data_IF_202027029704
#
_entry.id   IF_202027029704
#
_cell.length_a   1.000
_cell.length_b   1.000
_cell.length_c   1.000
_cell.angle_alpha   90.00
_cell.angle_beta   90.00
_cell.angle_gamma   90.00
#
_symmetry.space_group_name_H-M   'P 1'
#
loop_
_entity.id
_entity.type
_entity.pdbx_description
1 polymer ?
#
# COMPACT_ATOMS: atom_id res chain seq x y z
N UNK A 1 4.18 36.15 -8.59
CA UNK A 1 5.18 35.48 -8.14
C UNK A 1 5.16 35.81 -6.88
N UNK A 2 4.60 35.08 -5.96
CA UNK A 2 4.31 35.36 -4.14
C UNK A 2 5.36 34.09 -3.90
N UNK A 3 6.18 35.04 -3.08
CA UNK A 3 7.32 34.42 -2.48
C UNK A 3 6.24 33.52 -0.96
N UNK A 4 6.18 32.00 -1.62
CA UNK A 4 5.87 31.57 -0.48
C UNK A 4 7.00 31.52 0.80
N UNK A 5 6.60 32.09 1.26
CA UNK A 5 6.87 32.05 3.00
C UNK A 5 7.09 30.68 3.53
N UNK A 6 8.80 30.55 3.91
CA UNK A 6 9.47 29.30 4.68
C UNK A 6 8.46 29.22 6.20
N UNK A 7 7.13 28.95 6.39
CA UNK A 7 6.61 28.87 7.52
C UNK A 7 8.12 28.11 8.49
N UNK A 8 8.21 28.83 9.40
CA UNK A 8 9.79 28.19 10.66
C UNK A 8 8.91 26.82 11.10
N UNK A 9 9.72 26.01 11.48
CA UNK A 9 9.58 24.95 11.44
C UNK A 9 9.57 24.82 13.03
N UNK A 10 8.07 24.67 13.72
CA UNK A 10 7.90 24.54 15.22
C UNK A 10 9.45 23.13 15.93
N UNK A 11 9.23 23.09 17.08
CA UNK A 11 10.24 22.41 17.44
C UNK A 11 9.78 20.42 17.01
N UNK A 12 10.50 19.75 17.05
CA UNK A 12 10.64 17.93 16.62
C UNK A 12 9.15 17.87 16.56
N UNK A 13 8.27 17.97 16.27
CA UNK A 13 6.64 17.85 16.07
C UNK A 13 6.24 16.26 15.39
N UNK A 14 6.22 15.05 16.00
CA UNK A 14 5.78 14.01 14.92
C UNK A 14 4.97 13.61 15.14
N UNK A 15 4.12 13.66 14.11
CA UNK A 15 2.47 12.68 14.30
C UNK A 15 2.87 11.12 13.70
N UNK A 16 1.82 11.05 14.64
CA UNK A 16 2.04 8.70 15.00
C UNK A 16 0.67 8.71 13.75
N UNK A 17 0.51 8.42 12.69
CA UNK A 17 -0.79 8.45 12.04
C UNK A 17 -1.33 6.55 12.29
N UNK A 18 -2.36 6.26 12.79
CA UNK A 18 -2.91 4.79 13.09
C UNK A 18 -4.66 4.84 12.75
N UNK A 19 -4.35 3.94 11.22
CA UNK A 19 -5.56 3.61 10.71
C UNK A 19 -5.87 2.55 11.67
N UNK A 20 -7.51 2.76 11.85
CA UNK A 20 -8.27 1.63 12.53
C UNK A 20 -9.50 1.60 12.28
N UNK A 21 -10.34 -0.03 12.39
CA UNK A 21 -11.45 -0.20 11.97
C UNK A 21 -11.60 -1.61 13.35
N UNK A 22 -12.70 -1.18 14.17
CA UNK A 22 -12.93 -2.17 15.32
C UNK A 22 -12.21 -2.57 16.19
N UNK A 23 -11.17 -1.97 16.49
CA UNK A 23 -9.75 -2.19 17.37
C UNK A 23 -9.60 -1.57 18.21
N UNK A 24 -10.15 -1.13 18.80
CA UNK A 24 -10.21 0.27 20.04
C UNK A 24 -9.50 -0.31 21.24
N UNK A 25 -9.53 -1.44 21.67
CA UNK A 25 -8.76 -1.86 22.93
C UNK A 25 -7.51 -2.11 22.39
N UNK A 26 -7.21 -2.84 21.29
CA UNK A 26 -5.31 -3.10 21.15
C UNK A 26 -4.72 -1.92 20.79
N UNK A 27 -5.81 -0.49 20.11
CA UNK A 27 -5.41 0.94 19.94
C UNK A 27 -5.09 1.59 21.73
N UNK A 28 -6.05 1.33 22.49
CA UNK A 28 -5.95 1.48 23.97
C UNK A 28 -4.77 1.59 24.79
N UNK A 29 -4.27 -0.19 24.45
CA UNK A 29 -3.05 -0.53 25.02
C UNK A 29 -1.62 -0.41 23.97
N UNK A 30 -2.13 0.11 22.58
CA UNK A 30 -0.74 0.65 22.12
C UNK A 30 -0.38 2.05 22.11
N UNK A 31 -1.62 2.71 23.03
CA UNK A 31 -1.06 4.33 23.09
C UNK A 31 -0.71 4.30 24.39
N UNK A 32 -1.04 3.58 25.66
CA UNK A 32 -0.15 3.08 26.61
C UNK A 32 1.54 3.05 25.91
N UNK A 33 1.67 2.04 25.73
CA UNK A 33 3.06 1.72 25.28
C UNK A 33 3.51 2.63 24.45
N UNK A 34 3.09 3.64 23.54
CA UNK A 34 3.80 4.64 22.94
C UNK A 34 4.11 5.75 24.15
N UNK A 35 3.20 6.18 24.95
CA UNK A 35 3.50 7.31 25.80
C UNK A 35 4.85 6.92 26.90
N UNK A 36 4.99 5.29 27.68
CA UNK A 36 5.76 4.82 27.94
C UNK A 36 7.84 5.27 27.56
N UNK A 37 7.48 4.98 25.75
CA UNK A 37 8.37 4.49 25.16
C UNK A 37 8.74 6.25 24.50
N UNK A 38 7.99 7.31 24.19
CA UNK A 38 8.01 8.90 24.74
C UNK A 38 8.60 9.17 25.65
N UNK A 39 8.32 8.79 27.10
CA UNK A 39 8.99 9.24 27.88
C UNK A 39 10.17 9.63 28.32
N UNK A 40 11.06 8.21 27.70
CA UNK A 40 12.53 9.06 27.67
C UNK A 40 13.43 9.59 26.50
N UNK A 41 12.17 10.76 25.93
CA UNK A 41 12.78 11.49 24.50
C UNK A 41 12.38 12.20 24.83
N UNK A 42 12.87 13.67 24.21
CA UNK A 42 12.76 14.74 23.71
C UNK A 42 12.06 14.92 22.72
N UNK A 43 11.39 14.11 22.11
CA UNK A 43 10.10 14.60 21.05
C UNK A 43 8.86 14.48 21.46
N UNK A 44 8.78 15.82 20.46
CA UNK A 44 6.77 15.97 20.58
C UNK A 44 6.53 15.46 19.62
N UNK A 45 5.42 14.28 20.35
CA UNK A 45 4.71 13.13 19.48
C UNK A 45 2.87 13.90 19.73
N UNK A 46 2.25 13.57 18.72
CA UNK A 46 1.23 13.63 18.57
C UNK A 46 0.35 12.12 17.81
N UNK A 47 -0.73 11.67 18.69
CA UNK A 47 -1.68 10.65 17.53
C UNK A 47 -2.66 11.27 17.29
N UNK A 48 -2.53 10.62 15.81
CA UNK A 48 -3.35 10.97 14.93
C UNK A 48 -4.46 9.64 14.42
N UNK A 49 -5.74 9.14 14.85
CA UNK A 49 -6.13 7.91 14.60
C UNK A 49 -7.33 8.40 13.50
N UNK A 50 -7.37 7.28 12.54
CA UNK A 50 -8.43 7.14 11.57
C UNK A 50 -9.02 6.20 11.66
N UNK A 51 -10.56 6.72 11.55
CA UNK A 51 -11.02 5.54 11.72
C UNK A 51 -12.05 5.22 10.60
N UNK A 52 -11.71 4.12 10.10
CA UNK A 52 -12.23 3.34 8.55
C UNK A 52 -13.94 2.70 8.92
N UNK A 53 -14.36 3.77 10.08
CA UNK A 53 -16.01 3.93 10.36
C UNK A 53 -16.01 2.88 10.79
N UNK A 54 -15.60 2.45 11.87
CA UNK A 54 -16.16 1.43 12.57
C UNK A 54 -17.44 1.46 13.21
N UNK A 55 -17.64 0.50 13.17
CA UNK A 55 -19.12 -0.26 13.27
C UNK A 55 -19.43 -0.10 14.81
N UNK A 56 -18.33 0.16 15.83
CA UNK A 56 -18.20 -0.18 16.87
C UNK A 56 -17.83 1.59 16.98
N UNK A 57 -18.37 2.55 18.10
CA UNK A 57 -18.20 3.63 18.17
C UNK A 57 -17.05 3.75 20.01
N UNK A 58 -16.32 4.77 19.50
CA UNK A 58 -15.10 4.90 20.07
C UNK A 58 -15.92 5.21 21.93
N UNK A 59 -15.59 4.57 22.53
CA UNK A 59 -15.62 4.76 24.09
C UNK A 59 -16.03 6.33 24.63
N UNK A 60 -16.74 6.82 25.44
CA UNK A 60 -16.98 8.53 25.59
C UNK A 60 -15.61 8.82 26.58
N UNK A 61 -14.97 7.66 27.12
CA UNK A 61 -13.77 7.70 28.11
C UNK A 61 -12.50 7.54 27.22
N UNK A 62 -12.28 7.61 26.20
CA UNK A 62 -11.53 6.95 25.61
C UNK A 62 -9.93 8.34 25.54
N UNK A 63 -8.50 7.50 25.45
CA UNK A 63 -8.32 6.26 25.99
C UNK A 63 -8.42 5.71 27.83
N UNK A 64 -9.13 5.29 28.38
CA UNK A 64 -9.16 5.40 29.73
C UNK A 64 -8.24 5.64 30.44
N UNK A 65 -6.68 5.69 30.01
CA UNK A 65 -5.66 5.86 30.64
C UNK A 65 -4.77 7.22 30.03
N UNK A 66 -4.97 8.14 31.40
CA UNK A 66 -4.56 9.61 31.18
C UNK A 66 -2.98 9.45 30.83
N UNK A 67 -2.75 9.38 29.12
CA UNK A 67 -1.62 9.71 29.04
C UNK A 67 -0.19 11.07 28.73
N UNK A 68 0.65 10.83 29.32
CA UNK A 68 1.39 11.48 30.38
C UNK A 68 2.66 12.38 29.11
N UNK A 69 2.96 12.20 28.48
CA UNK A 69 4.09 12.15 27.02
C UNK A 69 3.05 12.62 25.96
N UNK A 70 2.46 12.13 25.55
CA UNK A 70 1.88 12.12 24.63
C UNK A 70 0.72 13.65 24.48
N UNK A 71 1.03 14.77 24.19
CA UNK A 71 0.52 16.05 23.79
C UNK A 71 -0.84 16.19 23.43
N UNK A 72 -1.56 15.28 22.00
CA UNK A 72 -2.25 15.78 21.32
C UNK A 72 -2.98 13.93 21.18
N UNK A 73 -4.36 13.83 20.71
CA UNK A 73 -5.06 12.83 20.34
C UNK A 73 -6.04 13.27 19.40
N UNK A 74 -5.84 13.07 18.18
CA UNK A 74 -7.16 13.52 17.32
C UNK A 74 -7.65 12.04 16.99
N UNK A 75 -9.29 11.94 16.68
CA UNK A 75 -10.10 11.10 16.00
C UNK A 75 -10.63 11.33 14.60
N UNK A 76 -9.83 11.24 13.16
CA UNK A 76 -10.17 11.25 11.62
C UNK A 76 -11.45 10.33 11.75
N UNK A 77 -12.80 10.67 11.70
CA UNK A 77 -13.73 9.49 11.54
C UNK A 77 -14.23 9.92 10.25
N UNK A 78 -14.11 8.42 9.68
CA UNK A 78 -14.44 8.52 7.71
C UNK A 78 -16.06 8.11 7.74
N UNK A 79 -16.77 8.47 6.73
CA UNK A 79 -18.09 8.48 6.00
C UNK A 79 -18.54 6.86 5.68
N UNK A 80 -17.74 6.30 5.40
CA UNK A 80 -17.94 4.97 5.12
C UNK A 80 -16.44 3.91 5.26
N UNK A 81 -16.59 2.73 5.51
CA UNK A 81 -15.26 1.80 5.41
C UNK A 81 -15.05 1.86 4.07
N UNK A 82 -13.26 2.68 3.94
CA UNK A 82 -13.05 2.44 2.46
C UNK A 82 -11.94 1.05 2.55
N UNK A 83 -11.42 0.74 3.55
CA UNK A 83 -10.64 -0.26 4.08
C UNK A 83 -8.91 0.14 3.99
N UNK A 84 -8.44 -0.26 4.55
CA UNK A 84 -6.77 0.32 5.28
C UNK A 84 -5.86 0.89 4.35
N UNK A 85 -6.17 0.43 3.26
CA UNK A 85 -4.59 1.08 2.73
C UNK A 85 -5.24 2.52 2.39
N UNK A 86 -7.10 2.49 2.20
CA UNK A 86 -7.05 4.18 1.35
C UNK A 86 -7.78 5.04 2.65
N UNK A 87 -7.53 4.44 4.06
CA UNK A 87 -8.15 5.48 5.60
C UNK A 87 -6.72 5.98 5.37
N UNK A 88 -5.01 5.11 5.42
CA UNK A 88 -3.80 5.35 5.21
C UNK A 88 -3.80 6.83 4.10
N UNK A 89 -4.49 6.87 2.98
CA UNK A 89 -4.31 7.37 2.03
C UNK A 89 -5.32 8.86 2.49
N UNK A 90 -6.65 8.95 2.88
CA UNK A 90 -6.94 9.78 3.62
C UNK A 90 -6.24 10.47 4.67
N UNK A 91 -5.88 9.84 5.61
CA UNK A 91 -4.95 10.45 7.17
C UNK A 91 -4.12 10.99 6.06
N UNK A 92 -3.57 10.74 5.91
CA UNK A 92 -2.02 11.32 4.83
C UNK A 92 -1.93 12.41 4.44
N UNK A 93 -3.15 12.69 3.35
CA UNK A 93 -3.93 13.84 3.02
C UNK A 93 -4.64 14.91 3.90
N UNK A 94 -4.96 14.55 4.55
CA UNK A 94 -5.67 15.17 5.71
C UNK A 94 -4.40 15.88 6.37
N UNK A 95 -3.17 14.86 7.22
CA UNK A 95 -2.27 15.75 8.02
C UNK A 95 -1.39 16.32 7.37
N UNK A 96 -1.04 16.62 5.70
CA UNK A 96 -0.61 17.63 4.89
C UNK A 96 -1.18 18.43 5.22
N UNK A 97 -2.43 18.56 4.97
CA UNK A 97 -3.67 19.50 4.33
C UNK A 97 -3.38 20.76 5.92
N UNK A 98 -3.88 20.41 7.24
CA UNK A 98 -4.35 20.70 8.35
C UNK A 98 -3.01 20.43 9.36
N UNK A 99 -2.53 19.56 8.96
CA UNK A 99 -1.64 19.41 10.28
C UNK A 99 0.11 20.09 10.22
N UNK A 100 0.77 20.97 10.95
CA UNK A 100 2.00 21.32 10.59
C UNK A 100 3.25 20.11 11.58
N UNK A 101 3.48 19.35 10.89
CA UNK A 101 4.72 18.74 11.20
C UNK A 101 6.11 18.63 10.50
N UNK A 102 6.77 18.23 11.65
CA UNK A 102 7.59 17.41 11.09
C UNK A 102 8.14 16.28 9.88
N UNK A 103 7.48 15.44 10.51
CA UNK A 103 7.51 13.85 10.21
C UNK A 103 5.92 13.48 10.42
N UNK A 104 5.19 12.20 9.72
CA UNK A 104 4.51 11.53 10.40
C UNK A 104 4.85 9.90 9.73
N UNK A 105 4.49 9.42 11.07
CA UNK A 105 5.06 7.88 11.73
C UNK A 105 3.69 7.22 11.07
N UNK A 106 3.84 6.41 9.92
CA UNK A 106 2.11 5.74 9.90
C UNK A 106 2.60 3.83 10.35
N UNK A 107 1.81 3.38 11.10
CA UNK A 107 1.85 2.85 12.07
C UNK A 107 0.55 1.18 12.44
N UNK A 108 0.34 0.44 12.33
CA UNK A 108 -0.79 -0.52 12.50
C UNK A 108 -0.75 -0.28 13.77
N UNK A 109 -2.27 -0.04 14.06
CA UNK A 109 -3.36 -0.66 15.51
C UNK A 109 -2.81 -1.89 16.37
N UNK A 110 -2.83 -2.95 15.96
CA UNK A 110 -2.59 -4.12 16.41
C UNK A 110 -2.01 -4.49 17.31
N UNK A 111 -0.65 -4.43 17.22
CA UNK A 111 0.67 -3.76 18.09
C UNK A 111 1.69 -4.67 17.48
N UNK A 112 1.18 -5.64 15.96
CA UNK A 112 2.28 -6.02 15.39
C UNK A 112 3.47 -5.14 15.15
N UNK A 113 3.40 -4.11 15.18
CA UNK A 113 4.74 -2.80 14.74
C UNK A 113 4.80 -2.59 16.47
N UNK A 114 6.43 -2.55 16.60
CA UNK A 114 7.07 -2.45 18.09
C UNK A 114 6.63 -0.96 18.30
N UNK A 115 6.07 -0.47 19.31
CA UNK A 115 6.34 1.20 20.05
C UNK A 115 7.91 1.45 19.74
N UNK A 116 8.65 0.64 20.54
CA UNK A 116 10.16 1.13 20.29
C UNK A 116 10.95 1.43 18.92
N UNK A 117 10.45 0.66 18.13
CA UNK A 117 10.99 0.92 16.78
C UNK A 117 10.11 1.78 15.98
N UNK A 118 9.15 2.62 16.47
CA UNK A 118 8.81 3.97 16.31
C UNK A 118 10.33 5.14 16.52
N UNK A 119 10.57 4.90 17.99
CA UNK A 119 12.18 6.22 17.97
C UNK A 119 13.36 5.26 17.18
N UNK A 120 13.45 3.97 16.35
CA UNK A 120 14.26 3.77 15.75
C UNK A 120 14.20 4.32 14.26
N UNK A 121 12.74 4.62 13.82
CA UNK A 121 12.41 5.50 12.53
C UNK A 121 12.78 6.58 12.57
N UNK A 122 12.26 7.19 13.97
CA UNK A 122 12.55 8.81 14.34
C UNK A 122 13.96 9.00 13.92
N UNK A 123 14.30 8.57 14.80
CA UNK A 123 16.20 8.56 14.92
C UNK A 123 16.94 8.47 13.47
N UNK A 124 16.59 7.29 13.04
CA UNK A 124 17.03 7.27 11.28
C UNK A 124 17.09 8.20 10.46
N UNK A 125 15.47 8.50 10.54
CA UNK A 125 14.89 9.61 9.90
C UNK A 125 15.91 10.93 9.83
N UNK A 126 16.42 11.63 11.27
CA UNK A 126 17.43 12.56 12.08
C UNK A 126 18.62 12.51 11.29
N UNK A 127 18.81 11.43 11.28
CA UNK A 127 20.56 11.12 10.77
C UNK A 127 20.40 11.26 9.67
N UNK A 128 19.42 11.17 8.77
CA UNK A 128 19.21 11.23 7.51
C UNK A 128 18.70 12.55 6.82
N UNK A 129 18.91 12.66 8.25
CA UNK A 129 18.60 14.85 7.56
C UNK A 129 16.91 15.10 7.05
N UNK A 130 15.91 14.11 6.78
CA UNK A 130 14.64 13.61 6.66
C UNK A 130 14.16 14.42 5.03
N UNK A 131 15.35 13.55 4.67
CA UNK A 131 15.09 13.70 3.44
C UNK A 131 15.02 12.34 2.53
N UNK A 132 14.62 11.24 3.51
CA UNK A 132 14.13 9.52 2.45
C UNK A 132 13.01 9.61 3.44
N UNK A 133 12.07 8.80 3.48
CA UNK A 133 10.96 7.81 3.90
C UNK A 133 11.39 6.52 4.23
N UNK A 134 12.06 6.24 5.50
CA UNK A 134 12.19 5.19 6.25
C UNK A 134 11.10 4.18 6.83
N UNK A 135 11.12 2.71 5.96
CA UNK A 135 10.21 2.05 5.71
C UNK A 135 11.00 0.77 7.25
N UNK A 136 9.91 -0.20 7.63
CA UNK A 136 10.85 -0.72 8.48
C UNK A 136 10.15 -2.07 7.95
N UNK A 137 11.39 -2.69 7.85
CA UNK A 137 11.13 -4.32 7.40
C UNK A 137 11.34 -5.50 8.43
N UNK A 138 10.10 -6.47 8.05
CA UNK A 138 10.07 -7.28 8.95
C UNK A 138 11.15 -8.23 9.08
N UNK A 139 12.14 -8.85 9.63
CA UNK A 139 13.22 -9.49 9.32
C UNK A 139 13.10 -11.49 9.59
N UNK A 140 11.44 -12.13 10.58
CA UNK A 140 11.40 -12.70 10.35
C UNK A 140 10.40 -13.10 10.38
N UNK A 141 9.64 -14.29 9.65
CA UNK A 141 8.35 -14.42 10.29
C UNK A 141 8.16 -15.93 10.08
N UNK A 142 7.76 -16.30 11.26
CA UNK A 142 6.88 -17.92 11.43
C UNK A 142 5.76 -18.36 10.88
N UNK A 143 5.76 -18.45 9.85
CA UNK A 143 4.46 -19.12 8.99
C UNK A 143 4.68 -20.41 8.40
N UNK A 144 3.39 -21.05 8.71
CA UNK A 144 3.40 -22.05 7.68
C UNK A 144 3.59 -22.62 6.26
N UNK A 145 4.55 -23.70 6.55
CA UNK A 145 5.06 -23.94 4.99
C UNK A 145 4.11 -23.66 4.15
N UNK A 146 2.92 -24.26 4.00
CA UNK A 146 1.36 -24.23 3.18
C UNK A 146 2.09 -22.09 2.64
N UNK A 147 1.98 -21.54 3.67
CA UNK A 147 1.80 -19.88 3.35
C UNK A 147 3.35 -19.56 2.72
N UNK A 148 4.44 -20.18 3.22
CA UNK A 148 5.48 -19.54 2.77
C UNK A 148 5.27 -19.98 1.04
N UNK A 149 4.86 -21.30 0.83
CA UNK A 149 4.74 -21.28 -0.75
C UNK A 149 3.84 -20.84 -1.13
N UNK A 150 2.75 -20.14 -0.84
CA UNK A 150 1.91 -19.05 -1.84
C UNK A 150 2.39 -18.14 -1.61
N UNK A 151 3.54 -17.39 -0.72
CA UNK A 151 3.85 -16.32 -0.28
C UNK A 151 5.56 -16.19 -1.55
N UNK A 152 5.97 -17.37 -1.85
CA UNK A 152 7.01 -17.55 -3.12
C UNK A 152 6.44 -17.33 -4.21
N UNK A 153 5.23 -18.11 -4.20
CA UNK A 153 4.76 -17.72 -5.71
C UNK A 153 4.14 -16.41 -5.70
N UNK A 154 3.47 -15.63 -5.17
CA UNK A 154 3.08 -14.23 -5.30
C UNK A 154 4.45 -13.32 -5.39
N UNK A 155 5.21 -13.85 -4.74
CA UNK A 155 6.81 -12.84 -4.59
C UNK A 155 6.86 -13.08 -6.23
N UNK A 156 6.71 -14.46 -6.85
CA UNK A 156 7.52 -14.62 -7.97
C UNK A 156 7.00 -13.72 -8.73
N UNK A 157 5.36 -14.32 -9.50
CA UNK A 157 4.40 -13.68 -10.08
C UNK A 157 4.65 -11.96 -9.84
N UNK A 158 4.58 -11.25 -8.79
CA UNK A 158 4.90 -10.16 -8.59
C UNK A 158 5.94 -9.23 -9.22
N UNK A 159 7.48 -10.04 -9.12
CA UNK A 159 8.36 -9.87 -9.67
C UNK A 159 8.11 -9.83 -10.75
N UNK A 160 7.65 -10.85 -11.35
CA UNK A 160 7.15 -10.89 -12.95
C UNK A 160 6.63 -10.43 -13.89
N UNK A 161 5.39 -9.79 -13.27
CA UNK A 161 4.28 -8.96 -13.64
C UNK A 161 4.99 -7.54 -13.14
N UNK A 162 5.50 -7.00 -12.33
CA UNK A 162 5.73 -5.12 -11.77
C UNK A 162 7.00 -5.05 -12.60
N UNK A 163 7.84 -6.31 -12.39
CA UNK A 163 9.44 -5.72 -12.32
C UNK A 163 10.19 -4.96 -11.04
N UNK A 164 9.20 -5.21 -9.90
CA UNK A 164 9.95 -4.55 -8.71
C UNK A 164 9.87 -5.51 -7.80
N UNK A 165 10.41 -4.97 -6.58
CA UNK A 165 10.12 -6.21 -5.35
C UNK A 165 9.86 -5.45 -4.34
N UNK A 166 8.61 -5.66 -3.82
CA UNK A 166 8.29 -4.75 -2.23
C UNK A 166 8.34 -5.47 -1.35
N UNK A 167 9.64 -5.15 -0.26
CA UNK A 167 9.73 -6.01 0.74
C UNK A 167 9.47 -5.19 1.96
N UNK A 168 8.51 -4.48 2.62
CA UNK A 168 8.04 -3.18 3.76
C UNK A 168 6.72 -3.59 3.45
N UNK A 169 6.51 -2.90 4.72
CA UNK A 169 4.98 -2.74 4.81
C UNK A 169 4.65 -1.54 4.96
N UNK A 170 3.64 -1.07 5.48
CA UNK A 170 3.27 0.63 5.87
C UNK A 170 3.73 1.03 7.16
N UNK A 171 4.47 0.16 7.91
CA UNK A 171 5.10 0.54 8.92
C UNK A 171 6.15 1.53 8.35
N UNK A 172 6.82 2.98 8.70
CA UNK A 172 7.24 3.90 8.41
C UNK A 172 6.91 5.30 9.10
N UNK A 173 8.29 6.00 8.50
CA UNK A 173 8.10 7.75 8.75
C UNK A 173 8.53 8.33 7.39
N UNK A 174 7.97 9.25 7.39
CA UNK A 174 7.52 10.28 6.01
C UNK A 174 7.56 12.02 6.39
N UNK A 175 9.23 12.52 6.30
CA UNK A 175 9.35 13.59 5.91
C UNK A 175 8.15 14.58 5.82
N UNK A 176 8.12 15.45 6.50
CA UNK A 176 6.69 16.44 6.11
C UNK A 176 6.79 16.85 4.50
N UNK A 177 8.00 17.07 4.22
CA UNK A 177 8.45 17.86 2.85
C UNK A 177 8.04 16.73 1.59
N UNK A 178 8.09 15.26 2.13
CA UNK A 178 7.78 14.36 0.77
C UNK A 178 7.01 13.61 1.10
N UNK A 179 6.00 13.79 2.40
CA UNK A 179 4.59 13.48 2.17
C UNK A 179 3.79 14.63 0.89
N UNK A 180 4.08 16.10 0.68
CA UNK A 180 3.35 16.89 0.13
C UNK A 180 3.31 16.30 -1.04
N UNK A 181 4.67 15.34 -1.75
CA UNK A 181 4.68 14.99 -3.08
C UNK A 181 4.18 13.31 -3.12
N UNK A 182 3.76 13.01 -2.05
CA UNK A 182 3.25 11.51 -1.80
C UNK A 182 1.95 11.57 -1.74
N UNK A 183 1.16 13.10 -1.56
CA UNK A 183 -0.40 13.20 -1.45
C UNK A 183 -1.19 12.96 -2.63
N UNK A 184 -0.08 13.56 -3.92
CA UNK A 184 -0.22 13.62 -5.11
C UNK A 184 -0.61 12.76 -5.77
N UNK A 185 0.09 11.27 -5.67
CA UNK A 185 0.14 10.42 -6.35
C UNK A 185 -0.97 9.63 -5.95
N UNK A 186 -1.70 9.59 -7.23
CA UNK A 186 -2.63 8.44 -7.50
C UNK A 186 -2.41 6.88 -6.78
N UNK A 187 -1.84 6.60 -7.72
CA UNK A 187 -1.50 5.17 -6.38
C UNK A 187 -1.54 4.97 -4.99
N UNK A 188 -1.51 6.08 -4.35
CA UNK A 188 -1.24 6.24 -2.88
C UNK A 188 -2.56 5.64 -2.50
N UNK A 189 -4.01 5.90 -3.24
CA UNK A 189 -5.33 5.32 -2.84
C UNK A 189 -5.38 3.76 -2.80
N UNK A 190 -4.33 2.83 -3.52
CA UNK A 190 -4.56 1.38 -3.58
C UNK A 190 -3.99 0.64 -3.12
N UNK A 191 -2.22 1.42 -2.80
CA UNK A 191 -1.33 0.26 -1.97
C UNK A 191 -0.40 1.86 -1.21
N UNK A 192 -0.26 1.95 -0.11
CA UNK A 192 1.01 3.03 0.23
C UNK A 192 2.45 2.82 0.09
N UNK A 193 3.05 1.56 0.35
CA UNK A 193 4.51 1.63 0.09
C UNK A 193 4.73 1.06 -1.36
N UNK A 194 3.91 0.83 -1.87
CA UNK A 194 4.00 0.92 -4.07
C UNK A 194 3.74 2.07 -4.41
N UNK A 195 2.83 2.80 -3.78
CA UNK A 195 2.82 4.24 -4.73
C UNK A 195 4.14 4.99 -4.06
N UNK A 196 5.16 4.81 -3.09
CA UNK A 196 6.29 5.23 -2.27
C UNK A 196 7.05 5.16 -3.45
N UNK A 197 7.10 3.42 -3.90
CA UNK A 197 8.14 3.16 -4.80
C UNK A 197 8.01 3.68 -6.32
N UNK A 198 6.73 3.15 -6.59
CA UNK A 198 6.90 3.83 -7.86
C UNK A 198 6.79 5.50 -8.28
N UNK A 199 6.50 6.44 -7.08
CA UNK A 199 6.60 7.89 -7.00
C UNK A 199 8.06 8.27 -7.27
N UNK A 200 8.85 7.14 -7.05
CA UNK A 200 10.57 6.93 -7.02
C UNK A 200 10.98 8.35 -5.82
N UNK A 201 10.28 8.19 -4.85
CA UNK A 201 10.30 8.93 -3.23
C UNK A 201 11.85 8.26 -2.60
N UNK A 202 12.66 8.98 -2.76
CA UNK A 202 13.64 8.59 -1.48
C UNK A 202 13.43 8.13 -0.94
N UNK A 203 13.80 7.09 -0.54
CA UNK A 203 13.54 5.55 0.67
C UNK A 203 14.61 5.23 0.75
N UNK A 204 14.84 4.37 2.29
CA UNK A 204 15.91 3.82 2.93
C UNK A 204 14.64 2.79 4.03
N UNK A 205 15.58 1.40 4.68
CA UNK A 205 14.93 0.81 5.20
C UNK A 205 15.65 0.28 6.37
N UNK A 206 15.10 0.04 7.56
CA UNK A 206 15.35 -0.52 9.03
C UNK A 206 15.04 -1.94 9.33
N UNK A 207 15.97 -2.98 9.66
CA UNK A 207 15.21 -4.08 10.05
C UNK A 207 14.35 -4.31 11.56
N UNK A 208 13.28 -4.36 11.37
CA UNK A 208 12.39 -4.93 12.63
C UNK A 208 12.14 -6.37 12.88
N UNK A 209 11.54 -6.20 13.83
CA UNK A 209 11.06 -7.82 14.44
C UNK A 209 9.92 -7.33 14.81
N UNK A 210 9.06 -8.34 13.88
CA UNK A 210 6.96 -8.59 14.19
C UNK A 210 7.53 -8.67 15.94
N UNK A 211 6.42 -7.71 16.08
CA UNK A 211 5.71 -8.05 17.57
C UNK A 211 4.52 -9.02 17.50
N UNK A 212 4.18 -9.84 19.19
CA UNK A 212 2.75 -10.07 18.86
C UNK A 212 1.74 -9.20 18.73
N UNK A 213 0.35 -9.43 18.39
CA UNK A 213 -0.60 -8.57 18.54
C UNK A 213 -0.77 -8.95 19.67
N UNK A 214 -1.20 -7.23 20.70
CA UNK A 214 -1.83 -6.94 21.68
C UNK A 214 -3.25 -7.91 21.96
N UNK A 215 -4.40 -7.44 21.27
CA UNK A 215 -5.81 -8.30 21.53
C UNK A 215 -6.00 -8.00 20.30
N UNK A 216 -7.14 -9.16 20.31
CA UNK A 216 -8.18 -9.68 19.42
C UNK A 216 -7.48 -11.01 18.18
N UNK A 217 -8.45 -11.22 17.38
CA UNK A 217 -8.18 -12.24 16.29
C UNK A 217 -8.23 -11.26 14.94
N UNK A 218 -6.72 -12.46 13.97
CA UNK A 218 -6.64 -11.96 12.58
C UNK A 218 -7.81 -11.60 11.75
N UNK A 219 -7.90 -10.29 11.66
CA UNK A 219 -9.22 -9.66 10.43
C UNK A 219 -9.06 -9.93 8.99
N UNK A 220 -7.70 -10.24 8.94
CA UNK A 220 -7.44 -10.20 7.14
C UNK A 220 -7.65 -11.87 7.41
N UNK A 221 -8.61 -12.59 6.39
CA UNK A 221 -9.06 -13.56 5.77
C UNK A 221 -8.34 -14.00 4.39
N UNK A 222 -8.38 -15.12 3.68
CA UNK A 222 -7.90 -15.59 2.63
C UNK A 222 -8.11 -14.38 1.42
N UNK A 223 -9.49 -14.01 1.31
CA UNK A 223 -10.06 -13.45 0.10
C UNK A 223 -9.08 -11.68 0.28
N UNK A 224 -9.26 -11.54 1.46
CA UNK A 224 -8.64 -10.27 1.88
C UNK A 224 -7.18 -10.07 1.36
N UNK A 225 -6.17 -10.87 1.73
CA UNK A 225 -4.75 -11.09 1.16
C UNK A 225 -4.91 -11.17 0.07
N UNK A 226 -5.87 -12.14 -0.94
CA UNK A 226 -5.06 -11.90 -2.17
C UNK A 226 -5.56 -10.79 -3.07
N UNK A 227 -7.01 -10.14 -2.04
CA UNK A 227 -7.17 -8.66 -2.39
C UNK A 227 -6.13 -7.66 -2.77
N UNK A 228 -5.57 -7.66 -1.05
CA UNK A 228 -4.58 -6.75 -1.02
C UNK A 228 -3.27 -6.87 -1.34
N UNK A 229 -2.68 -8.44 -2.12
CA UNK A 229 -1.67 -8.79 -2.99
C UNK A 229 -2.10 -8.09 -4.63
N UNK A 230 -3.48 -8.44 -5.30
CA UNK A 230 -3.70 -7.49 -6.48
C UNK A 230 -3.83 -6.09 -6.12
N UNK A 231 -3.57 -5.30 -4.77
CA UNK A 231 -4.05 -4.08 -5.12
C UNK A 231 -2.48 -3.38 -5.18
N UNK A 232 -1.81 -4.31 -4.65
CA UNK A 232 -0.12 -3.87 -4.97
C UNK A 232 0.21 -4.34 -6.20
N UNK A 233 -0.28 -5.31 -7.12
CA UNK A 233 0.64 -5.20 -8.20
C UNK A 233 -0.17 -3.76 -9.48
N UNK A 234 -1.65 -3.47 -8.89
CA UNK A 234 -2.53 -2.78 -9.63
C UNK A 234 -1.92 -1.06 -9.31
N UNK A 235 -1.02 -1.15 -8.75
CA UNK A 235 -0.07 -0.03 -8.65
C UNK A 235 1.07 0.27 -9.77
N UNK A 236 0.95 -0.79 -10.43
CA UNK A 236 2.06 -0.71 -12.18
C UNK A 236 1.38 -1.69 -13.02
N UNK A 237 0.27 -1.06 -12.92
CA UNK A 237 -0.86 -1.42 -14.42
C UNK A 237 -0.52 -0.87 -15.50
N UNK A 238 -0.11 0.06 -15.52
CA UNK A 238 0.81 0.39 -16.73
C UNK A 238 2.05 -0.99 -17.55
N UNK A 239 2.73 -0.88 -16.28
CA UNK A 239 3.78 -2.43 -16.76
C UNK A 239 3.27 -3.69 -16.99
N UNK A 240 2.74 -3.62 -15.91
CA UNK A 240 2.36 -5.04 -16.00
C UNK A 240 1.16 -5.09 -17.29
N UNK A 241 0.72 -4.47 -17.69
CA UNK A 241 -0.11 -4.19 -19.14
C UNK A 241 0.76 -4.29 -20.29
N UNK A 242 1.68 -3.57 -20.37
CA UNK A 242 2.81 -3.90 -21.53
C UNK A 242 3.45 -5.41 -21.56
N UNK A 243 3.50 -5.97 -20.41
CA UNK A 243 4.28 -7.17 -20.32
C UNK A 243 3.34 -8.06 -20.40
N UNK A 244 1.96 -7.92 -20.29
CA UNK A 244 0.53 -8.85 -21.03
C UNK A 244 0.44 -8.69 -22.63
N UNK A 245 0.67 -7.62 -22.82
CA UNK A 245 0.54 -7.23 -24.20
C UNK A 245 1.55 -8.00 -25.10
N UNK A 246 3.18 -7.92 -24.51
CA UNK A 246 4.24 -8.24 -25.52
C UNK A 246 3.98 -9.71 -25.16
N UNK A 247 3.81 -10.70 -24.00
CA UNK A 247 3.73 -11.74 -24.14
C UNK A 247 2.22 -12.12 -24.84
N UNK A 248 0.59 -12.01 -25.49
CA UNK A 248 0.19 -12.04 -26.08
C UNK A 248 0.66 -11.66 -27.67
N UNK A 249 1.76 -11.21 -27.83
CA UNK A 249 2.10 -11.04 -28.82
C UNK A 249 2.91 -11.80 -29.19
N UNK A 250 3.82 -12.55 -28.41
CA UNK A 250 4.71 -14.08 -27.97
C UNK A 250 3.54 -15.03 -28.78
N UNK A 251 2.59 -15.26 -28.14
CA UNK A 251 1.52 -16.59 -28.21
C UNK A 251 0.94 -16.18 -29.70
N UNK A 252 0.82 -15.30 -30.16
CA UNK A 252 0.40 -14.88 -31.62
C UNK A 252 1.59 -15.31 -32.50
N UNK A 253 2.55 -14.89 -32.47
CA UNK A 253 3.75 -15.27 -33.01
C UNK A 253 3.81 -16.84 -32.77
N UNK A 254 3.60 -17.10 -31.73
CA UNK A 254 4.15 -19.20 -31.98
C UNK A 254 3.05 -19.42 -32.40
N UNK A 255 1.80 -19.39 -32.32
CA UNK A 255 0.87 -20.04 -32.79
C UNK A 255 0.60 -19.78 -33.84
N UNK A 256 0.79 -18.50 -34.53
CA UNK A 256 1.23 -18.30 -36.11
C UNK A 256 2.38 -19.22 -37.05
N UNK A 257 3.53 -19.95 -36.30
CA UNK A 257 4.73 -20.77 -36.57
C UNK A 257 3.77 -21.83 -35.84
N UNK A 258 3.46 -22.46 -35.34
CA UNK A 258 2.28 -23.81 -35.28
C UNK A 258 1.46 -23.93 -36.76
N UNK A 259 0.97 -22.70 -36.96
CA UNK A 259 -0.08 -22.93 -38.18
C UNK A 259 0.91 -23.95 -38.94
N UNK A 260 1.90 -22.51 -39.41
CA UNK A 260 2.54 -22.59 -40.70
C UNK A 260 3.65 -23.99 -40.73
N UNK A 261 3.89 -24.29 -39.98
CA UNK A 261 4.86 -25.54 -39.28
C UNK A 261 3.51 -26.74 -39.99
N UNK A 262 2.58 -26.76 -38.95
CA UNK A 262 1.85 -28.06 -39.75
C UNK A 262 1.19 -27.87 -40.72
N UNK A 263 1.04 -26.73 -41.78
CA UNK A 263 0.57 -27.03 -43.32
C UNK A 263 2.08 -27.23 -44.06
N UNK A 264 3.29 -26.75 -43.69
CA UNK A 264 4.37 -27.28 -44.23
C UNK A 264 4.51 -28.60 -44.16
N UNK A 265 3.94 -29.57 -42.94
CA UNK A 265 4.35 -31.03 -42.77
C UNK A 265 2.86 -31.45 -43.43
N UNK A 266 1.81 -31.06 -43.88
CA UNK A 266 0.69 -31.67 -44.30
C UNK A 266 1.43 -31.36 -46.09
N UNK A 267 1.93 -30.52 -46.63
CA UNK A 267 2.16 -30.35 -47.80
C UNK A 267 3.78 -30.87 -48.01
N UNK A 268 4.16 -30.65 -47.54
CA UNK A 268 5.75 -31.79 -48.11
C UNK A 268 6.09 -32.93 -47.12
N UNK A 269 4.80 -33.56 -46.75
CA UNK A 269 5.31 -34.66 -45.98
C UNK A 269 4.30 -35.83 -45.67
N UNK A 270 4.39 -37.08 -46.10
CA UNK A 270 3.28 -38.28 -45.79
C UNK A 270 3.12 -38.41 -44.22
N UNK A 271 3.69 -37.88 -43.06
CA UNK A 271 4.08 -38.00 -41.81
C UNK A 271 1.67 -37.43 -41.27
N UNK A 272 1.20 -36.76 -41.88
CA UNK A 272 0.33 -35.65 -41.33
C UNK A 272 -1.18 -37.04 -41.53
N UNK A 273 -0.91 -37.86 -40.62
CA UNK A 273 -2.58 -38.96 -40.54
C UNK A 273 -3.83 -38.17 -40.09
N UNK A 274 -4.53 -38.91 -41.11
CA UNK A 274 -5.82 -37.59 -41.18
C UNK A 274 -6.50 -37.54 -40.08
N UNK A 275 -7.10 -36.34 -39.75
CA UNK A 275 -7.67 -35.76 -39.07
C UNK A 275 -6.78 -34.78 -38.06
N UNK A 276 -5.59 -34.93 -37.38
CA UNK A 276 -5.00 -34.29 -36.66
C UNK A 276 -4.46 -33.25 -36.90
N UNK A 277 -3.87 -32.84 -37.83
CA UNK A 277 -3.27 -31.71 -38.33
C UNK A 277 -5.22 -31.00 -38.77
N UNK A 278 -6.20 -31.18 -38.80
CA UNK A 278 -7.12 -30.18 -38.70
C UNK A 278 -7.31 -29.40 -37.54
N UNK A 279 -7.39 -30.67 -36.53
CA UNK A 279 -7.57 -29.93 -35.06
C UNK A 279 -6.49 -29.05 -34.45
N UNK A 280 -5.53 -29.65 -34.56
CA UNK A 280 -4.72 -28.81 -34.16
C UNK A 280 -4.30 -27.13 -34.75
N UNK A 281 -4.50 -26.97 -36.15
CA UNK A 281 -4.35 -25.98 -36.93
C UNK A 281 -6.11 -25.51 -36.48
N UNK A 282 -6.87 -25.78 -36.11
CA UNK A 282 -8.23 -24.95 -35.48
C UNK A 282 -7.84 -24.55 -34.00
N UNK A 283 -7.22 -25.39 -33.34
CA UNK A 283 -6.67 -24.98 -31.95
C UNK A 283 -5.94 -23.81 -32.13
N UNK A 284 -5.07 -23.88 -32.31
CA UNK A 284 -4.25 -22.65 -32.84
C UNK A 284 -4.91 -21.20 -33.20
N UNK A 285 -6.19 -21.54 -34.76
CA UNK A 285 -6.35 -21.02 -34.94
C UNK A 285 -7.53 -19.89 -33.46
N UNK A 286 -8.06 -20.58 -32.75
CA UNK A 286 -9.28 -20.44 -31.72
C UNK A 286 -7.84 -19.35 -30.78
N UNK A 287 -6.81 -20.14 -30.47
CA UNK A 287 -6.03 -19.29 -29.52
C UNK A 287 -5.60 -17.86 -30.20
N UNK A 288 -5.31 -17.72 -31.31
CA UNK A 288 -4.68 -16.89 -32.25
C UNK A 288 -5.97 -15.49 -31.98
N UNK A 289 -7.46 -16.51 -32.37
CA UNK A 289 -8.19 -15.52 -32.36
C UNK A 289 -8.69 -14.57 -31.15
N UNK A 290 -8.33 -15.68 -29.70
CA UNK A 290 -8.89 -15.21 -27.78
C UNK A 290 -7.41 -14.39 -27.88
N UNK A 291 -6.14 -14.90 -28.44
CA UNK A 291 -5.09 -13.72 -27.74
C UNK A 291 -5.47 -12.17 -28.64
N UNK A 292 -6.10 -12.35 -30.29
CA UNK A 292 -6.13 -10.92 -30.42
C UNK A 292 -6.89 -9.85 -29.62
N UNK A 293 -8.27 -10.91 -29.51
CA UNK A 293 -9.18 -10.10 -28.75
C UNK A 293 -9.02 -9.61 -27.60
N UNK A 294 -8.17 -10.55 -26.55
CA UNK A 294 -7.45 -9.92 -25.32
C UNK A 294 -6.93 -8.78 -25.65
N UNK A 295 -5.94 -8.67 -26.31
CA UNK A 295 -4.99 -7.82 -26.59
C UNK A 295 -5.71 -6.66 -27.31
N UNK A 296 -6.78 -6.35 -27.78
CA UNK A 296 -7.35 -4.99 -27.91
C UNK A 296 -8.38 -4.72 -27.42
N UNK A 297 -8.94 -5.49 -26.39
CA UNK A 297 -9.89 -4.87 -25.32
C UNK A 297 -8.78 -4.12 -24.22
N UNK A 298 -7.84 -5.56 -23.72
CA UNK A 298 -6.97 -4.52 -23.23
C UNK A 298 -6.17 -3.50 -23.41
N UNK A 299 -5.96 -3.22 -24.63
CA UNK A 299 -5.44 -1.29 -25.63
C UNK A 299 -6.20 -0.67 -24.80
N UNK A 300 -7.59 -0.92 -24.84
CA UNK A 300 -9.12 -0.18 -24.76
C UNK A 300 -8.79 0.51 -23.26
N UNK A 301 -8.78 -0.74 -22.59
CA UNK A 301 -8.90 -0.45 -20.97
C UNK A 301 -7.93 0.37 -20.33
N UNK A 302 -6.72 0.51 -21.47
CA UNK A 302 -5.61 1.38 -21.02
C UNK A 302 -5.63 2.74 -21.25
N UNK A 303 -6.56 2.94 -22.40
CA UNK A 303 -6.31 3.96 -23.69
C UNK A 303 -7.93 4.56 -23.03
N UNK A 304 -9.01 4.04 -21.62
CA UNK A 304 -10.32 4.45 -20.86
C UNK A 304 -9.19 4.97 -19.80
N UNK A 305 -8.64 4.39 -19.21
CA UNK A 305 -8.22 4.94 -17.69
C UNK A 305 -7.45 5.83 -18.03
N UNK A 306 -6.90 6.34 -19.06
CA UNK A 306 -5.83 7.43 -18.97
C UNK A 306 -6.89 8.45 -19.52
N UNK A 307 -8.20 8.33 -19.79
CA UNK A 307 -8.80 9.58 -19.90
C UNK A 307 -9.85 9.55 -18.40
N UNK A 308 -9.87 8.48 -17.74
CA UNK A 308 -10.34 9.01 -16.60
C UNK A 308 -9.55 9.89 -15.52
N UNK A 309 -10.19 10.76 -14.71
CA UNK A 309 -9.46 11.16 -13.71
C UNK A 309 -9.38 10.51 -13.11
N UNK A 310 -8.06 10.35 -12.28
CA UNK A 310 -8.08 9.26 -11.00
C UNK A 310 -7.83 9.95 -9.72
N UNK A 311 -8.47 8.92 -9.07
CA UNK A 311 -8.80 9.76 -7.43
C UNK A 311 -7.11 10.45 -7.08
N UNK A 312 -7.11 11.54 -6.52
CA UNK A 312 -5.91 12.06 -5.94
C UNK A 312 -5.84 12.28 -4.86
N UNK A 313 -5.76 11.80 -3.45
CA UNK A 313 -5.99 11.63 -2.03
C UNK A 313 -5.70 13.61 -2.02
N UNK A 314 -4.97 14.41 -2.02
CA UNK A 314 -4.75 15.90 -1.72
C UNK A 314 -6.01 16.69 -2.21
N UNK A 315 -6.60 16.38 -3.12
CA UNK A 315 -7.91 16.18 -4.10
C UNK A 315 -9.36 16.35 -3.33
N UNK A 316 -9.12 15.04 -2.91
CA UNK A 316 -10.74 14.27 -3.12
C UNK A 316 -10.78 13.54 -1.67
N UNK A 317 -9.78 13.75 -0.38
CA UNK A 317 -9.75 12.89 0.29
C UNK A 317 -11.12 13.51 1.54
N UNK A 318 -11.32 15.14 1.27
CA UNK A 318 -12.40 15.68 1.91
C UNK A 318 -13.67 14.90 1.64
N UNK A 319 -14.08 14.28 0.85
CA UNK A 319 -15.54 13.85 0.34
C UNK A 319 -15.67 12.32 1.45
N UNK A 320 -14.62 12.44 1.80
CA UNK A 320 -14.69 10.53 2.84
C UNK A 320 -14.18 11.24 4.29
N UNK A 321 -14.04 12.14 4.71
CA UNK A 321 -14.07 12.67 5.94
C UNK A 321 -15.52 12.78 6.58
N UNK A 322 -15.99 12.28 7.69
CA UNK A 322 -16.93 12.68 8.37
C UNK A 322 -16.88 13.58 9.18
N UNK A 323 -16.03 13.51 10.22
CA UNK A 323 -15.60 14.58 10.74
C UNK A 323 -14.12 14.40 12.03
N UNK A 324 -13.58 15.36 12.41
CA UNK A 324 -12.36 15.79 13.24
C UNK A 324 -13.12 15.61 14.72
N UNK A 325 -12.81 13.76 15.41
CA UNK A 325 -12.95 14.78 17.00
C UNK A 325 -11.33 14.70 17.50
N UNK A 326 -11.79 15.84 18.22
CA UNK A 326 -10.60 16.20 19.62
C UNK A 326 -10.66 15.31 20.97
N UNK A 327 -9.57 13.96 20.63
CA UNK A 327 -9.65 13.47 22.16
C UNK A 327 -9.52 14.18 23.50
N UNK A 328 -8.40 14.81 23.13
CA UNK A 328 -7.54 15.37 23.91
C UNK A 328 -6.42 16.42 23.51
N UNK A 329 -6.02 17.58 24.58
CA UNK A 329 -4.86 18.36 23.89
C UNK A 329 -4.56 19.00 25.01
N UNK A 330 -3.15 19.04 25.41
CA UNK A 330 -2.62 18.81 26.76
C UNK A 330 -1.49 20.59 25.98
N UNK A 331 -2.02 21.17 26.87
CA UNK A 331 -1.61 22.56 26.51
C UNK A 331 0.21 23.13 26.59
#
# INVERSE_FOLDING_TARGET
MEKIKQKDLPGCSIVIMIPVFNDWDSLELLLNHLDQVFEYTDIEAQIFVVDDASSISVRKNFPDSKLQIIKKLDVLKLKRNLGHQRAIAVGLAYIEAHINCQAVVVMDGDGEDAPSDVIKLIGKCQVEGYKKVVFAKRSQRSESWLFKFFYLCYKSLYRWLTGSQISVGNFSIIPYELLRRLVIVSELWNHYSAAVFKARIPHTEISTRRSRRLAGEPKMNFVSLVMHGLSAISVYGDIVGVRLLVATCLLIGLSFIGILTIIFIRLATTLAIPGWASYMVSLFFVILMQAIMVSLVFVFIILSTRNSLSFIPQRDYHYFVLELQEVFSIQ
#
